data_IF_889799748300
#
_entry.id   IF_889799748300
#
_cell.length_a   1.000
_cell.length_b   1.000
_cell.length_c   1.000
_cell.angle_alpha   90.00
_cell.angle_beta   90.00
_cell.angle_gamma   90.00
#
_symmetry.space_group_name_H-M   'P 1'
#
loop_
_entity.id
_entity.type
_entity.pdbx_description
1 polymer ?
#
# COMPACT_ATOMS: atom_id res chain seq x y z
N UNK A 1 12.60 18.50 7.02
CA UNK A 1 12.35 17.17 8.00
C UNK A 1 12.10 16.38 7.36
N UNK A 2 12.73 15.15 7.13
CA UNK A 2 12.20 13.68 6.25
C UNK A 2 11.45 13.16 7.43
N UNK A 3 10.29 13.13 7.11
CA UNK A 3 9.16 12.41 7.76
C UNK A 3 9.79 10.53 7.12
N UNK A 4 10.64 10.35 7.81
CA UNK A 4 11.04 8.80 7.16
C UNK A 4 9.72 7.90 8.35
N UNK A 5 8.45 8.04 7.67
CA UNK A 5 7.78 7.31 7.94
C UNK A 5 8.17 5.53 6.52
N UNK A 6 8.35 4.42 7.58
CA UNK A 6 9.00 3.49 6.89
C UNK A 6 7.87 3.07 5.64
N UNK A 7 8.78 2.99 4.76
CA UNK A 7 8.24 3.20 2.94
C UNK A 7 7.16 1.88 2.95
N UNK A 8 6.29 2.28 3.27
CA UNK A 8 4.93 1.52 3.17
C UNK A 8 3.74 1.55 2.66
N UNK A 9 3.18 0.84 1.65
CA UNK A 9 2.12 1.23 1.16
C UNK A 9 0.39 0.64 2.46
N UNK A 10 -0.33 1.66 2.21
CA UNK A 10 -0.93 1.81 3.54
C UNK A 10 -2.78 1.83 2.85
N UNK A 11 -3.20 0.80 2.71
CA UNK A 11 -4.70 1.04 1.92
C UNK A 11 -5.34 0.82 3.05
N UNK A 12 -6.24 2.08 3.14
CA UNK A 12 -7.42 1.88 4.28
C UNK A 12 -8.60 1.05 3.46
N UNK A 13 -9.52 0.11 4.46
CA UNK A 13 -10.43 -0.84 3.76
C UNK A 13 -11.43 -1.75 4.72
N UNK A 14 -12.27 -2.23 4.45
CA UNK A 14 -13.30 -2.96 4.86
C UNK A 14 -13.48 -4.40 5.05
N UNK A 15 -13.09 -5.14 6.14
CA UNK A 15 -13.67 -6.47 5.86
C UNK A 15 -14.82 -7.20 5.26
N UNK A 16 -14.36 -7.54 4.37
CA UNK A 16 -15.64 -8.36 3.61
C UNK A 16 -15.71 -10.03 4.01
N UNK A 17 -14.33 -10.64 4.15
CA UNK A 17 -14.13 -11.45 4.79
C UNK A 17 -12.91 -12.06 5.23
N UNK A 18 -13.33 -13.35 5.94
CA UNK A 18 -12.43 -13.40 7.35
C UNK A 18 -12.50 -15.06 6.84
N UNK A 19 -11.06 -15.61 6.99
CA UNK A 19 -10.59 -17.19 6.96
C UNK A 19 -9.41 -16.81 7.76
N UNK A 20 -9.37 -18.04 8.63
CA UNK A 20 -8.17 -18.49 9.94
C UNK A 20 -6.67 -17.88 9.10
N UNK A 21 -6.69 -18.45 7.36
CA UNK A 21 -5.63 -17.90 6.84
C UNK A 21 -5.38 -16.80 6.05
N UNK A 22 -6.78 -16.26 5.62
CA UNK A 22 -6.86 -15.00 4.24
C UNK A 22 -8.06 -14.27 4.83
N UNK A 23 -8.21 -12.92 4.34
CA UNK A 23 -8.92 -12.24 4.69
C UNK A 23 -9.45 -11.27 3.11
N UNK A 24 -10.48 -10.71 3.05
CA UNK A 24 -10.57 -9.90 1.63
C UNK A 24 -11.16 -8.60 2.18
N UNK A 25 -10.71 -7.90 1.81
CA UNK A 25 -10.68 -5.87 2.19
C UNK A 25 -10.81 -5.49 1.13
N UNK A 26 -12.30 -4.51 1.47
CA UNK A 26 -12.47 -3.96 -0.04
C UNK A 26 -11.69 -2.66 0.17
N UNK A 27 -11.47 -1.72 -0.59
CA UNK A 27 -10.74 -0.84 -0.73
C UNK A 27 -11.40 0.04 -1.81
N UNK A 28 -12.07 1.00 -1.42
CA UNK A 28 -12.99 1.88 -2.72
C UNK A 28 -13.74 0.79 -3.67
N UNK A 29 -13.56 0.69 -4.52
CA UNK A 29 -13.93 -0.13 -5.97
C UNK A 29 -13.49 -1.64 -5.70
N UNK A 30 -12.40 -1.63 -5.51
CA UNK A 30 -11.39 -2.98 -5.43
C UNK A 30 -11.64 -3.73 -4.20
N UNK A 31 -11.52 -5.10 -4.40
CA UNK A 31 -10.99 -5.83 -3.38
C UNK A 31 -9.81 -6.67 -3.32
N UNK A 32 -9.35 -6.73 -2.08
CA UNK A 32 -7.78 -7.31 -2.06
C UNK A 32 -7.79 -7.96 -0.82
N UNK A 33 -7.01 -9.57 -1.41
CA UNK A 33 -6.49 -10.52 -0.37
C UNK A 33 -5.29 -10.07 0.50
N UNK A 34 -5.34 -10.49 1.89
CA UNK A 34 -4.11 -9.85 2.84
C UNK A 34 -4.05 -11.39 3.99
N UNK A 35 -3.14 -11.15 4.43
CA UNK A 35 -3.11 -11.99 5.76
C UNK A 35 -3.95 -10.89 7.26
N UNK A 36 -4.63 -11.74 7.44
CA UNK A 36 -5.53 -11.57 8.80
C UNK A 36 -4.47 -11.10 9.63
N UNK A 37 -3.43 -10.18 10.45
CA UNK A 37 -3.11 -9.86 11.35
C UNK A 37 -3.31 -9.46 12.69
N UNK A 38 -4.41 -8.12 12.09
CA UNK A 38 -4.85 -7.67 13.61
C UNK A 38 -6.38 -7.50 13.23
N UNK A 39 -6.72 -8.08 12.23
CA UNK A 39 -8.40 -8.19 12.05
C UNK A 39 -8.87 -9.34 13.18
N UNK A 40 -9.92 -8.75 13.61
CA UNK A 40 -10.99 -10.07 14.33
C UNK A 40 -12.09 -10.51 13.71
N UNK A 41 -12.80 -9.77 12.89
CA UNK A 41 -14.00 -9.58 12.46
C UNK A 41 -14.51 -9.18 11.23
N UNK A 42 -15.44 -9.99 10.41
CA UNK A 42 -15.94 -9.59 9.46
C UNK A 42 -16.85 -8.02 9.36
N UNK A 43 -16.63 -7.25 8.37
CA UNK A 43 -16.77 -5.61 8.89
C UNK A 43 -16.02 -4.45 9.42
N UNK A 44 -15.25 -4.98 10.26
CA UNK A 44 -14.30 -4.43 10.88
C UNK A 44 -13.41 -3.54 9.45
N UNK A 45 -13.15 -2.10 10.16
CA UNK A 45 -12.01 -1.20 9.35
C UNK A 45 -10.62 -1.71 9.44
N UNK A 46 -10.19 -2.26 8.35
CA UNK A 46 -8.54 -2.26 8.76
C UNK A 46 -7.30 -1.78 7.64
N UNK A 47 -6.23 -1.75 7.75
CA UNK A 47 -5.35 -1.07 7.05
C UNK A 47 -4.60 -2.20 6.67
N UNK A 48 -4.68 -2.47 5.56
CA UNK A 48 -3.86 -3.42 4.27
C UNK A 48 -2.30 -2.45 4.54
N UNK A 49 -0.84 -2.96 4.80
CA UNK A 49 -0.10 -2.86 4.71
C UNK A 49 0.74 -3.99 3.41
N UNK A 50 1.32 -3.21 2.27
CA UNK A 50 2.40 -3.86 1.72
C UNK A 50 3.50 -2.96 1.37
N UNK A 51 4.58 -3.93 1.87
CA UNK A 51 6.07 -3.70 1.68
C UNK A 51 7.01 -2.89 0.09
N UNK A 52 7.21 -1.93 -0.40
CA UNK A 52 7.38 -1.21 -1.54
C UNK A 52 8.37 -2.85 -2.30
N UNK A 53 8.88 -3.32 -1.62
CA UNK A 53 10.00 -4.04 -2.61
C UNK A 53 9.17 -5.41 -2.91
N UNK A 54 7.58 -5.85 -2.39
CA UNK A 54 6.81 -6.83 -2.49
C UNK A 54 5.91 -7.01 -3.54
N UNK A 55 6.21 -5.33 -3.71
CA UNK A 55 5.25 -5.03 -5.11
C UNK A 55 6.19 -5.36 -6.56
N UNK A 56 5.54 -6.12 -7.74
CA UNK A 56 5.75 -6.58 -8.59
C UNK A 56 5.38 -5.77 -9.78
N UNK A 57 6.15 -5.14 -10.65
CA UNK A 57 5.65 -4.43 -12.07
C UNK A 57 5.41 -4.99 -12.98
N UNK A 58 4.33 -4.86 -13.93
CA UNK A 58 3.98 -6.01 -15.27
C UNK A 58 3.40 -7.11 -14.90
N UNK A 59 3.41 -7.41 -13.84
CA UNK A 59 2.75 -8.54 -13.68
C UNK A 59 1.53 -9.30 -14.11
N UNK A 60 2.28 -10.29 -15.16
CA UNK A 60 1.20 -11.44 -15.29
C UNK A 60 0.13 -11.33 -14.78
N UNK A 61 -1.58 -11.63 -15.43
CA UNK A 61 -2.11 -11.61 -14.64
C UNK A 61 -2.98 -12.94 -13.39
N UNK A 62 -1.72 -14.04 -13.85
CA UNK A 62 -1.47 -15.37 -13.40
C UNK A 62 -0.31 -15.33 -12.24
N UNK A 63 0.22 -14.58 -11.82
CA UNK A 63 1.49 -14.35 -10.75
C UNK A 63 1.10 -13.69 -9.55
N UNK A 64 -0.09 -12.88 -9.71
CA UNK A 64 -0.21 -11.82 -8.04
C UNK A 64 -1.84 -12.16 -7.65
N UNK A 65 -1.36 -12.57 -6.47
CA UNK A 65 -2.94 -12.95 -5.62
C UNK A 65 -3.80 -11.29 -6.04
N UNK A 66 -2.86 -9.94 -5.59
CA UNK A 66 -3.56 -8.80 -5.84
C UNK A 66 -3.33 -8.31 -7.24
N UNK A 67 -4.00 -7.06 -7.59
CA UNK A 67 -3.09 -6.69 -8.92
C UNK A 67 -4.24 -4.89 -9.07
N UNK A 68 -3.81 -4.15 -9.52
CA UNK A 68 -4.47 -2.79 -9.78
C UNK A 68 -3.26 -2.46 -11.03
N UNK A 69 -4.24 -1.38 -11.95
CA UNK A 69 -3.44 -0.55 -13.08
C UNK A 69 -3.31 0.85 -12.39
N UNK A 70 -2.23 1.46 -12.91
CA UNK A 70 -1.94 2.87 -12.48
C UNK A 70 -0.89 3.57 -13.45
N UNK A 71 -1.00 4.57 -13.46
CA UNK A 71 0.04 5.45 -14.14
C UNK A 71 1.41 5.38 -13.25
N UNK A 72 2.70 5.31 -14.15
CA UNK A 72 4.41 5.60 -13.14
C UNK A 72 4.20 7.39 -13.50
N UNK A 73 4.37 7.98 -12.16
CA UNK A 73 4.66 9.07 -11.79
C UNK A 73 6.27 9.56 -12.08
N UNK A 74 6.63 8.90 -10.96
CA UNK A 74 8.13 9.02 -10.96
C UNK A 74 9.05 7.98 -10.51
N UNK A 75 9.68 8.20 -11.58
CA UNK A 75 11.18 7.01 -11.08
C UNK A 75 12.21 7.79 -10.68
N UNK A 76 12.99 7.58 -9.75
CA UNK A 76 13.91 7.87 -8.80
C UNK A 76 15.19 6.82 -8.82
N UNK A 77 15.72 6.85 -8.92
CA UNK A 77 17.40 5.99 -8.88
C UNK A 77 18.12 6.57 -7.35
N UNK A 78 17.98 5.53 -6.92
CA UNK A 78 18.98 5.16 -5.51
C UNK A 78 20.36 4.26 -5.17
N UNK A 79 20.83 3.87 -7.05
CA UNK A 79 21.80 3.34 -6.59
C UNK A 79 21.80 1.78 -6.96
N UNK A 80 21.32 0.62 -5.52
CA UNK A 80 21.24 -0.87 -5.89
C UNK A 80 19.49 -0.36 -6.41
N UNK A 81 18.36 0.19 -6.11
CA UNK A 81 17.28 0.20 -6.35
C UNK A 81 16.55 1.42 -7.42
N UNK A 82 15.34 1.25 -8.28
CA UNK A 82 14.80 2.29 -8.51
C UNK A 82 13.48 2.57 -7.22
N UNK A 83 13.22 3.62 -7.03
CA UNK A 83 12.08 3.47 -6.38
C UNK A 83 10.60 4.68 -7.09
N UNK A 84 9.53 3.84 -7.32
CA UNK A 84 8.88 3.81 -8.69
C UNK A 84 7.51 4.87 -7.65
N UNK A 85 7.15 5.68 -8.28
CA UNK A 85 5.16 6.42 -7.40
C UNK A 85 4.53 5.95 -8.72
N UNK A 86 3.32 5.03 -8.48
CA UNK A 86 2.55 4.75 -8.88
C UNK A 86 1.16 5.22 -8.78
N UNK A 87 0.35 6.21 -9.63
CA UNK A 87 -0.80 6.62 -9.13
C UNK A 87 -1.88 5.85 -9.67
N UNK A 88 -2.75 5.12 -8.74
CA UNK A 88 -3.55 4.59 -8.97
C UNK A 88 -5.38 5.10 -8.63
N UNK A 89 -6.06 4.83 -9.53
CA UNK A 89 -7.11 5.37 -9.24
C UNK A 89 -7.85 4.84 -8.28
N UNK A 90 -8.01 3.74 -7.68
CA UNK A 90 -8.46 2.71 -6.80
C UNK A 90 -8.11 3.18 -5.47
N UNK A 91 -6.55 3.21 -5.50
CA UNK A 91 -6.21 2.55 -3.90
C UNK A 91 -4.76 4.44 -3.67
N UNK A 92 -5.24 5.01 -4.61
CA UNK A 92 -4.32 5.98 -4.25
C UNK A 92 -2.53 6.17 -5.02
N UNK A 93 -1.66 6.58 -4.60
CA UNK A 93 -0.40 6.46 -4.64
C UNK A 93 0.18 5.10 -3.97
N UNK A 94 0.85 4.51 -4.76
CA UNK A 94 1.58 3.48 -4.31
C UNK A 94 3.56 3.72 -4.71
N UNK A 95 3.91 3.18 -4.10
CA UNK A 95 5.47 3.35 -4.00
C UNK A 95 6.28 1.92 -4.12
N UNK A 96 6.64 1.82 -5.37
CA UNK A 96 7.35 0.30 -5.84
C UNK A 96 8.98 0.19 -5.55
N UNK A 97 9.50 -0.64 -5.09
CA UNK A 97 11.20 -0.82 -5.20
C UNK A 97 11.49 -1.95 -5.76
N UNK A 98 12.28 -1.49 -7.14
CA UNK A 98 12.71 -2.67 -7.80
C UNK A 98 14.42 -2.55 -8.13
N UNK A 99 14.78 -3.13 -7.66
CA UNK A 99 16.36 -3.74 -7.92
C UNK A 99 16.57 -3.22 -9.15
N UNK A 100 18.11 -2.58 -9.00
CA UNK A 100 18.87 -1.83 -10.48
C UNK A 100 19.52 -3.24 -10.38
N UNK A 101 18.70 -4.51 -11.05
CA UNK A 101 19.72 -5.64 -11.95
C UNK A 101 19.35 -5.56 -13.23
N UNK A 102 20.54 -6.24 -13.74
CA UNK A 102 20.58 -6.04 -15.72
C UNK A 102 19.58 -6.61 -16.22
N UNK A 103 18.35 -7.43 -15.71
CA UNK A 103 17.41 -8.20 -16.74
C UNK A 103 16.63 -7.83 -16.43
N UNK A 104 16.78 -6.49 -15.60
CA UNK A 104 15.05 -5.96 -15.70
C UNK A 104 14.46 -4.76 -16.49
N UNK A 105 14.45 -4.96 -17.87
CA UNK A 105 14.49 -4.43 -19.19
C UNK A 105 13.06 -3.82 -19.07
N UNK A 106 12.47 -3.54 -18.27
CA UNK A 106 11.10 -2.57 -17.78
C UNK A 106 11.73 -1.21 -18.54
N UNK A 107 10.71 -0.84 -19.76
CA UNK A 107 10.68 0.54 -20.07
C UNK A 107 9.86 1.35 -19.15
N UNK A 108 10.62 1.27 -18.31
CA UNK A 108 9.78 2.26 -17.01
C UNK A 108 10.14 3.70 -17.33
N UNK A 109 8.68 4.13 -18.20
CA UNK A 109 8.73 6.22 -18.52
C UNK A 109 7.52 6.38 -17.95
N UNK A 110 8.34 7.61 -16.73
CA UNK A 110 6.87 8.38 -16.38
C UNK A 110 5.85 8.93 -17.38
N UNK A 111 4.92 8.31 -16.69
CA UNK A 111 3.88 9.09 -17.77
C UNK A 111 2.97 7.53 -18.38
N UNK A 112 3.84 6.50 -18.56
CA UNK A 112 3.60 4.91 -19.02
C UNK A 112 2.67 4.25 -17.82
N UNK A 113 1.36 3.52 -18.87
CA UNK A 113 0.61 3.03 -17.50
C UNK A 113 1.20 1.72 -17.25
N UNK A 114 1.01 1.43 -16.11
CA UNK A 114 2.09 -0.03 -15.43
C UNK A 114 0.53 -1.06 -14.69
N UNK A 115 0.72 -2.04 -15.18
CA UNK A 115 0.18 -3.13 -14.04
C UNK A 115 0.75 -3.24 -12.74
N UNK A 116 0.62 -3.37 -11.18
CA UNK A 116 1.45 -3.83 -10.50
C UNK A 116 0.73 -4.74 -9.58
N UNK A 117 1.34 -5.83 -9.21
CA UNK A 117 0.52 -6.61 -7.86
C UNK A 117 1.15 -7.15 -7.18
N UNK A 118 1.16 -7.56 -6.38
CA UNK A 118 1.86 -8.31 -5.11
C UNK A 118 1.01 -9.45 -4.40
N UNK A 119 1.60 -10.77 -3.57
CA UNK A 119 1.13 -11.56 -2.95
C UNK A 119 0.14 -11.38 -2.40
N UNK A 120 -0.98 -12.15 -2.05
CA UNK A 120 -1.69 -11.87 -0.34
C UNK A 120 -0.95 -11.91 0.96
N UNK A 121 0.26 -12.89 1.27
CA UNK A 121 0.79 -13.21 1.94
C UNK A 121 1.82 -12.28 1.97
N UNK A 122 2.30 -11.34 1.13
CA UNK A 122 2.90 -10.18 1.88
C UNK A 122 2.45 -8.75 2.16
N UNK A 123 1.46 -9.16 2.04
CA UNK A 123 -0.01 -7.87 2.52
C UNK A 123 -0.46 -8.11 3.44
N UNK A 124 -0.51 -7.61 4.79
CA UNK A 124 -0.79 -7.55 5.83
C UNK A 124 -2.15 -6.51 6.17
N UNK A 125 -3.23 -7.46 7.15
CA UNK A 125 -4.14 -6.59 7.10
C UNK A 125 -4.22 -5.61 8.81
N UNK A 126 -4.04 -5.05 9.15
CA UNK A 126 -3.77 -4.62 10.42
C UNK A 126 -4.98 -3.92 10.99
N UNK A 127 -4.54 -3.51 12.46
CA UNK A 127 -5.86 -2.41 12.84
C UNK A 127 -5.65 -1.44 12.68
N UNK A 128 -7.07 -0.99 12.23
CA UNK A 128 -6.96 0.74 12.07
C UNK A 128 -7.25 1.71 13.03
N UNK A 129 -5.93 1.54 13.43
CA UNK A 129 -5.62 2.39 14.78
C UNK A 129 -6.07 4.11 14.41
N UNK A 130 -7.30 4.68 14.52
CA UNK A 130 -7.01 6.41 14.02
C UNK A 130 -6.00 6.37 14.16
N UNK A 131 -4.94 7.59 13.75
CA UNK A 131 -4.08 8.81 13.97
C UNK A 131 -4.75 8.97 15.16
N UNK A 132 -4.29 9.33 16.73
CA UNK A 132 -5.09 9.81 17.32
C UNK A 132 -5.23 11.10 17.43
N UNK A 133 -6.43 11.73 16.77
CA UNK A 133 -6.67 13.36 16.65
C UNK A 133 -6.32 14.07 18.01
N UNK A 134 -5.36 14.33 18.31
CA UNK A 134 -4.85 14.97 19.28
C UNK A 134 -6.29 16.12 19.44
N UNK A 135 -7.14 15.79 19.92
CA UNK A 135 -8.49 16.82 20.35
C UNK A 135 -8.08 17.65 21.86
N UNK A 136 -7.30 18.86 21.60
CA UNK A 136 -7.57 20.08 22.17
C UNK A 136 -7.86 19.98 23.91
N UNK A 137 -7.24 20.64 24.71
CA UNK A 137 -7.14 21.27 26.04
C UNK A 137 -6.32 22.42 26.00
N UNK A 138 -6.09 23.69 25.50
CA UNK A 138 -5.86 25.20 25.60
C UNK A 138 -6.89 25.24 26.88
N UNK A 139 -6.03 25.07 28.14
CA UNK A 139 -6.72 25.33 29.55
C UNK A 139 -5.98 26.84 29.73
N UNK A 140 -6.78 27.79 28.90
CA UNK A 140 -6.71 29.47 29.46
C UNK A 140 -6.50 29.65 30.87
N UNK A 141 -5.16 29.95 31.21
CA UNK A 141 -5.01 30.68 33.10
C UNK A 141 -3.66 31.26 32.03
N UNK A 142 -4.15 32.89 32.21
CA UNK A 142 -3.62 34.10 32.99
C UNK A 142 -4.20 35.23 33.01
N UNK A 143 -4.64 35.12 34.27
CA UNK A 143 -5.36 36.45 35.26
C UNK A 143 -3.50 36.59 35.95
N UNK A 144 -3.55 38.21 35.63
CA UNK A 144 -2.78 38.78 36.08
C UNK A 144 -2.64 40.04 35.14
#
# INVERSE_FOLDING_TARGET
>A
MAQFIGENNQLTGIVNTLDDARCQVQVGKAAFNAKPVRVTERGQRTTLSIRPEKIILQSDDEQCDNQVSGILRELIYHGDHYRLVVDVETVGKLVVKVLNDNRTHLSLTPGAQCRIGWQSEDCHALDCSQPLSQAQTECNEEAA
#
